data_IF_234369052719
#
_entry.id   IF_234369052719
#
_cell.length_a   1.000
_cell.length_b   1.000
_cell.length_c   1.000
_cell.angle_alpha   90.00
_cell.angle_beta   90.00
_cell.angle_gamma   90.00
#
_symmetry.space_group_name_H-M   'P 1'
#
loop_
_entity.id
_entity.type
_entity.pdbx_description
1 polymer ?
#
# COMPACT_ATOMS: atom_id res chain seq x y z
N UNK A 1 3.22 42.26 -48.37
CA UNK A 1 4.12 40.69 -47.79
C UNK A 1 3.50 40.67 -46.26
N UNK A 2 2.98 39.74 -46.02
CA UNK A 2 2.88 39.50 -44.42
C UNK A 2 3.79 38.86 -43.86
N UNK A 3 4.56 39.34 -43.09
CA UNK A 3 5.49 37.91 -42.14
C UNK A 3 5.23 38.83 -40.39
N UNK A 4 4.03 37.72 -39.96
CA UNK A 4 4.18 38.36 -38.52
C UNK A 4 4.92 37.42 -37.87
N UNK A 5 5.89 37.91 -37.15
CA UNK A 5 7.08 36.95 -36.81
C UNK A 5 6.05 35.64 -35.20
N UNK A 6 6.19 34.33 -35.93
CA UNK A 6 5.34 33.05 -35.12
C UNK A 6 6.43 32.71 -33.64
N UNK A 7 7.47 33.41 -33.69
CA UNK A 7 8.41 33.12 -32.69
C UNK A 7 8.15 33.35 -31.42
N UNK A 8 7.34 34.53 -30.75
CA UNK A 8 7.20 34.85 -29.65
C UNK A 8 6.57 33.95 -28.95
N UNK A 9 5.29 33.23 -29.17
CA UNK A 9 4.32 32.32 -28.68
C UNK A 9 5.03 31.13 -27.94
N UNK A 10 5.91 30.47 -28.28
CA UNK A 10 6.30 29.36 -28.30
C UNK A 10 7.26 29.09 -26.84
N UNK A 11 7.55 30.50 -25.85
CA UNK A 11 8.46 30.35 -24.57
C UNK A 11 7.35 30.71 -23.46
N UNK A 12 6.33 30.73 -24.15
CA UNK A 12 5.44 31.08 -22.77
C UNK A 12 4.98 29.46 -22.13
N UNK A 13 4.89 28.46 -22.35
CA UNK A 13 4.35 26.96 -22.29
C UNK A 13 5.13 26.25 -21.39
N UNK A 14 6.14 26.78 -20.90
CA UNK A 14 7.28 25.85 -19.78
C UNK A 14 7.34 25.71 -18.83
N UNK A 15 6.07 25.68 -18.09
CA UNK A 15 5.61 25.80 -16.56
C UNK A 15 4.76 24.94 -16.60
N UNK A 16 4.74 24.12 -16.91
CA UNK A 16 3.90 22.78 -16.83
C UNK A 16 4.24 21.23 -16.02
N UNK A 17 5.55 21.92 -15.25
CA UNK A 17 6.03 21.29 -14.73
C UNK A 17 5.47 20.78 -13.42
N UNK A 18 4.56 19.58 -14.19
CA UNK A 18 3.46 19.39 -12.96
C UNK A 18 4.00 18.37 -12.01
N UNK A 19 4.89 18.79 -10.65
CA UNK A 19 5.31 18.13 -9.50
C UNK A 19 4.26 17.19 -9.13
N UNK A 20 4.09 15.92 -9.33
CA UNK A 20 2.97 15.14 -8.68
C UNK A 20 3.15 14.77 -7.10
N UNK A 21 2.97 15.81 -6.11
CA UNK A 21 3.08 15.37 -4.95
C UNK A 21 2.23 15.38 -3.94
N UNK A 22 1.66 13.97 -3.59
CA UNK A 22 0.81 13.96 -2.61
C UNK A 22 1.25 15.19 -1.20
N UNK A 23 0.14 15.79 -0.73
CA UNK A 23 -0.05 16.22 0.16
C UNK A 23 0.35 15.38 1.24
N UNK A 24 1.13 16.01 2.09
CA UNK A 24 1.95 15.13 4.12
C UNK A 24 0.68 14.18 4.20
N UNK A 25 -0.46 15.47 4.36
CA UNK A 25 -1.83 14.92 5.03
C UNK A 25 -2.54 13.69 4.68
N UNK A 26 -2.00 13.14 3.17
CA UNK A 26 -2.61 12.38 2.50
C UNK A 26 -1.85 11.39 3.10
N UNK A 27 -0.58 11.05 3.48
CA UNK A 27 0.16 10.09 3.61
C UNK A 27 0.38 9.68 5.22
N UNK A 28 -0.58 8.62 5.52
CA UNK A 28 -0.61 8.08 6.81
C UNK A 28 0.16 6.76 7.44
N UNK A 29 1.17 6.75 7.74
CA UNK A 29 1.51 5.70 8.69
C UNK A 29 0.76 4.56 9.33
N UNK A 30 0.56 3.49 9.13
CA UNK A 30 -0.51 2.34 9.90
C UNK A 30 0.29 1.79 10.66
N UNK A 31 0.18 1.45 11.70
CA UNK A 31 1.39 0.76 12.37
C UNK A 31 0.72 -0.68 12.33
N UNK A 32 1.00 -1.71 12.15
CA UNK A 32 0.71 -3.10 12.42
C UNK A 32 1.43 -3.52 13.41
N UNK A 33 0.32 -4.41 14.31
CA UNK A 33 0.96 -5.01 15.72
C UNK A 33 1.09 -6.70 15.16
N UNK A 34 2.03 -7.39 15.13
CA UNK A 34 2.96 -8.30 15.23
C UNK A 34 1.83 -9.38 15.96
N UNK A 35 1.08 -10.30 15.41
CA UNK A 35 0.43 -11.62 15.59
C UNK A 35 1.84 -12.40 16.77
N UNK A 36 1.04 -13.07 17.59
CA UNK A 36 1.98 -14.23 18.48
C UNK A 36 2.71 -15.36 17.87
N UNK A 37 2.34 -15.23 16.43
CA UNK A 37 3.70 -16.30 15.62
C UNK A 37 4.84 -15.21 15.15
N UNK A 38 4.41 -14.07 14.77
CA UNK A 38 5.12 -12.99 14.29
C UNK A 38 5.87 -11.81 15.93
N UNK A 39 5.92 -12.40 16.76
CA UNK A 39 6.33 -11.57 17.38
C UNK A 39 7.69 -10.94 17.76
N UNK A 40 7.77 -10.19 18.05
CA UNK A 40 9.14 -9.24 18.02
C UNK A 40 9.31 -8.28 16.76
N UNK A 41 8.44 -8.84 15.53
CA UNK A 41 8.99 -7.95 14.72
C UNK A 41 7.38 -6.63 14.16
N UNK A 42 8.41 -5.90 13.10
CA UNK A 42 7.30 -4.77 12.90
C UNK A 42 7.06 -4.48 11.56
N UNK A 43 5.76 -4.25 11.01
CA UNK A 43 5.29 -3.84 9.79
C UNK A 43 4.66 -2.14 9.82
N UNK A 44 5.51 -1.53 9.04
CA UNK A 44 5.37 -0.26 9.05
C UNK A 44 4.55 0.33 7.76
N UNK A 45 3.50 -0.24 7.08
CA UNK A 45 2.48 0.43 6.01
C UNK A 45 2.28 2.04 5.84
N UNK A 46 2.94 2.80 4.56
CA UNK A 46 2.14 3.22 4.65
C UNK A 46 1.20 3.95 3.59
N UNK A 47 0.22 4.59 3.43
CA UNK A 47 -1.25 5.04 3.10
C UNK A 47 -1.50 5.65 2.37
N UNK A 48 -0.89 5.64 1.19
CA UNK A 48 -1.86 6.85 0.45
C UNK A 48 -2.74 6.79 -0.89
N UNK A 49 -3.31 8.00 -1.36
CA UNK A 49 -4.16 8.08 -2.32
C UNK A 49 -3.06 7.31 -3.43
N UNK A 50 -4.31 6.85 -4.34
CA UNK A 50 -3.54 6.31 -5.74
C UNK A 50 -4.46 6.48 -7.07
N UNK A 51 -4.63 7.63 -7.24
CA UNK A 51 -6.08 8.04 -7.80
C UNK A 51 -6.99 8.14 -7.06
N UNK A 52 -8.21 6.89 -7.40
CA UNK A 52 -9.39 7.09 -6.80
C UNK A 52 -9.01 5.47 -5.23
N UNK A 53 -8.31 5.19 -5.81
CA UNK A 53 -7.56 3.74 -5.12
C UNK A 53 -6.67 4.67 -3.87
N UNK A 54 -6.36 3.28 -3.07
CA UNK A 54 -5.81 3.55 -1.79
C UNK A 54 -4.69 2.58 -2.22
N UNK A 55 -3.08 3.04 -1.94
CA UNK A 55 -1.94 2.03 -1.93
C UNK A 55 -1.57 2.14 -0.80
N UNK A 56 -0.84 1.01 -0.93
CA UNK A 56 -0.20 0.52 0.78
C UNK A 56 1.46 0.17 0.03
N UNK A 57 2.47 1.41 0.88
CA UNK A 57 3.60 0.72 1.00
C UNK A 57 4.49 0.52 2.34
N UNK A 58 4.24 -1.05 2.02
CA UNK A 58 4.95 -1.62 3.19
C UNK A 58 6.43 -1.79 3.47
N UNK A 59 7.40 -1.34 4.85
CA UNK A 59 8.05 -2.37 5.48
C UNK A 59 7.87 -2.95 6.25
N UNK A 60 8.26 -4.12 6.53
CA UNK A 60 8.26 -5.09 7.13
C UNK A 60 9.62 -5.71 8.15
N UNK A 61 9.45 -6.38 8.75
CA UNK A 61 10.50 -7.36 9.63
C UNK A 61 10.00 -8.39 10.20
N UNK A 62 10.62 -9.56 10.19
CA UNK A 62 10.18 -10.94 10.33
C UNK A 62 9.76 -11.59 9.40
N UNK A 63 9.74 -13.15 9.82
CA UNK A 63 9.48 -14.26 9.16
C UNK A 63 10.66 -14.40 8.38
N UNK A 64 11.45 -15.40 8.05
CA UNK A 64 12.52 -15.87 6.58
C UNK A 64 12.57 -15.32 5.56
N UNK A 65 13.81 -15.02 5.45
CA UNK A 65 13.99 -14.91 3.83
C UNK A 65 13.83 -16.42 2.90
N UNK A 66 12.94 -17.35 3.52
CA UNK A 66 13.14 -18.58 3.50
C UNK A 66 11.68 -18.82 2.68
N UNK A 67 10.56 -18.35 3.02
CA UNK A 67 9.77 -18.51 2.20
C UNK A 67 9.89 -18.85 0.56
N UNK A 68 9.55 -19.48 -0.21
CA UNK A 68 9.64 -20.61 -1.54
C UNK A 68 10.02 -18.93 -2.94
N UNK A 69 9.45 -18.24 -2.30
CA UNK A 69 9.68 -16.59 -2.91
C UNK A 69 9.69 -15.81 -1.97
N UNK A 70 10.53 -14.96 -1.88
CA UNK A 70 10.38 -13.34 -1.21
C UNK A 70 9.55 -12.85 -1.84
N UNK A 71 8.27 -12.73 -1.25
CA UNK A 71 7.14 -11.48 -1.74
C UNK A 71 6.11 -12.27 -2.14
N UNK A 72 5.65 -12.83 -1.31
CA UNK A 72 4.03 -13.26 -1.35
C UNK A 72 3.79 -13.36 0.15
N UNK A 73 3.68 -12.23 0.47
CA UNK A 73 3.05 -11.52 1.98
C UNK A 73 1.70 -11.46 1.06
N UNK A 74 0.65 -11.64 1.43
CA UNK A 74 -1.11 -11.45 0.82
C UNK A 74 -1.44 -10.21 1.89
N UNK A 75 -2.35 -9.72 1.48
CA UNK A 75 -2.53 -8.45 2.52
C UNK A 75 -4.26 -7.91 2.40
N UNK A 76 -4.79 -7.85 3.16
CA UNK A 76 -6.19 -7.70 2.94
C UNK A 76 -7.05 -7.03 3.77
N UNK A 77 -7.96 -6.00 3.31
CA UNK A 77 -8.55 -5.53 4.02
C UNK A 77 -10.15 -6.09 4.22
N UNK A 78 -10.21 -5.54 6.23
CA UNK A 78 -11.53 -6.28 6.66
C UNK A 78 -12.17 -5.40 7.24
N UNK A 79 -13.24 -5.85 7.51
CA UNK A 79 -14.85 -4.67 7.78
C UNK A 79 -14.05 -4.93 9.99
N UNK A 80 -14.21 -4.12 10.54
CA UNK A 80 -14.53 -4.45 12.29
C UNK A 80 -12.34 -3.86 12.60
N UNK A 81 -12.13 -4.73 13.33
CA UNK A 81 -10.71 -4.62 14.24
C UNK A 81 -10.11 -5.89 14.09
N UNK A 82 -8.85 -5.81 13.99
CA UNK A 82 -8.12 -6.86 14.47
C UNK A 82 -8.83 -7.72 15.92
N UNK A 83 -9.68 -7.56 16.17
CA UNK A 83 -9.80 -8.68 17.59
C UNK A 83 -11.55 -9.12 16.79
N UNK A 84 -12.14 -8.60 16.07
CA UNK A 84 -13.21 -8.95 15.64
C UNK A 84 -13.39 -8.32 14.03
N UNK A 85 -12.89 -9.37 13.51
CA UNK A 85 -13.07 -9.10 11.47
C UNK A 85 -13.76 -9.49 11.49
N UNK A 86 -14.40 -9.22 10.22
CA UNK A 86 -15.57 -9.52 9.48
C UNK A 86 -15.25 -11.01 8.46
N UNK A 87 -16.27 -11.88 8.25
CA UNK A 87 -16.29 -12.91 7.99
C UNK A 87 -15.21 -13.14 6.35
N UNK A 88 -15.62 -12.02 5.74
CA UNK A 88 -14.74 -12.36 4.69
C UNK A 88 -14.47 -11.18 4.37
N UNK A 89 -12.80 -10.47 3.72
CA UNK A 89 -12.42 -9.89 3.39
C UNK A 89 -12.91 -8.37 2.62
N UNK A 90 -13.10 -7.42 2.60
CA UNK A 90 -14.10 -6.68 2.16
C UNK A 90 -13.16 -6.25 0.63
N UNK A 91 -11.25 -6.47 0.71
CA UNK A 91 -10.81 -5.84 -0.39
C UNK A 91 -9.34 -7.28 -0.13
N UNK A 92 -9.26 -7.66 -1.09
CA UNK A 92 -7.83 -8.36 -1.57
C UNK A 92 -7.39 -7.70 -2.40
N UNK A 93 -5.95 -7.50 -2.47
CA UNK A 93 -5.19 -6.77 -2.85
C UNK A 93 -4.22 -7.79 -3.63
N UNK A 94 -4.14 -8.91 -3.60
CA UNK A 94 -2.94 -9.87 -4.34
C UNK A 94 -2.80 -10.13 -5.65
N UNK A 95 -3.44 -9.85 -6.05
CA UNK A 95 -3.79 -10.23 -8.14
C UNK A 95 -3.40 -9.06 -8.47
N UNK A 96 -2.98 -9.33 -9.95
CA UNK A 96 -2.91 -8.46 -11.12
C UNK A 96 -1.87 -6.90 -10.93
N UNK A 97 -2.08 -6.04 -11.43
CA UNK A 97 -1.46 -4.29 -10.96
C UNK A 97 -1.46 -4.44 -9.49
N UNK A 98 -2.13 -5.18 -8.59
CA UNK A 98 -2.46 -4.70 -7.48
C UNK A 98 -1.33 -4.63 -6.37
N UNK A 99 -0.28 -5.67 -7.16
CA UNK A 99 0.95 -6.68 -5.78
C UNK A 99 1.78 -6.56 -6.98
N UNK A 100 3.41 -5.47 -6.52
CA UNK A 100 4.30 -5.44 -6.97
C UNK A 100 5.54 -5.58 -5.85
N UNK A 101 7.02 -6.40 -5.93
CA UNK A 101 7.95 -6.48 -5.42
C UNK A 101 8.70 -5.35 -5.67
N UNK A 102 9.58 -4.37 -5.04
CA UNK A 102 10.22 -3.00 -4.97
C UNK A 102 11.74 -3.71 -4.99
N UNK A 103 12.04 -5.05 -4.58
CA UNK A 103 13.56 -4.91 -4.80
C UNK A 103 13.77 -6.20 -4.15
N UNK A 104 14.09 -6.79 -5.50
CA UNK A 104 14.73 -8.48 -5.40
C UNK A 104 15.72 -8.53 -4.10
N UNK A 105 16.51 -7.50 -3.83
CA UNK A 105 17.39 -7.91 -2.87
C UNK A 105 17.23 -7.48 -1.14
N UNK A 106 16.08 -6.61 -0.82
CA UNK A 106 15.73 -6.29 0.65
C UNK A 106 14.88 -6.66 0.75
N UNK A 107 13.61 -8.10 0.23
CA UNK A 107 12.87 -8.72 0.77
C UNK A 107 11.54 -8.00 1.40
N UNK A 108 11.93 -6.75 2.21
CA UNK A 108 11.18 -6.22 3.03
C UNK A 108 10.40 -5.12 2.74
N UNK A 109 10.23 -5.05 1.51
CA UNK A 109 9.35 -3.55 0.63
C UNK A 109 8.76 -4.27 -0.35
N UNK A 110 7.32 -3.85 -0.17
CA UNK A 110 6.37 -4.52 -1.41
C UNK A 110 4.90 -3.22 -1.22
N UNK A 111 4.20 -3.59 -2.15
CA UNK A 111 2.87 -2.77 -2.31
C UNK A 111 2.05 -3.44 -2.38
N UNK A 112 0.79 -2.54 -2.39
CA UNK A 112 -0.36 -3.25 -2.23
C UNK A 112 -1.45 -2.09 -2.54
N UNK A 113 -2.48 -2.24 -3.41
CA UNK A 113 -3.76 -1.62 -3.92
C UNK A 113 -4.81 -2.20 -3.54
N UNK A 114 -5.75 -0.92 -3.00
CA UNK A 114 -7.07 -1.29 -2.28
C UNK A 114 -7.98 -0.34 -3.84
N UNK A 115 -9.11 -1.18 -3.98
CA UNK A 115 -10.06 -0.53 -4.74
C UNK A 115 -10.94 0.36 -4.49
N UNK A 116 -10.53 1.16 -3.10
CA UNK A 116 -10.98 2.34 -2.70
C UNK A 116 -10.74 3.31 -1.78
N UNK A 117 -11.32 4.57 -1.83
CA UNK A 117 -10.60 5.89 -1.22
C UNK A 117 -9.64 5.72 0.24
N UNK A 118 -8.86 6.05 0.20
CA UNK A 118 -8.13 6.69 1.15
C UNK A 118 -8.56 7.36 2.48
N UNK A 119 -9.51 7.87 1.86
CA UNK A 119 -10.93 8.44 2.97
C UNK A 119 -11.87 7.58 4.07
N UNK A 120 -12.23 6.58 2.76
CA UNK A 120 -12.97 5.72 3.53
C UNK A 120 -12.48 4.74 4.52
N UNK A 121 -11.41 4.29 4.26
CA UNK A 121 -10.20 3.48 5.12
C UNK A 121 -10.20 4.69 6.30
N UNK A 122 -9.70 5.72 6.11
CA UNK A 122 -9.17 6.50 7.21
C UNK A 122 -10.24 7.31 8.26
N UNK A 123 -12.08 7.06 7.94
CA UNK A 123 -12.79 6.90 8.33
C UNK A 123 -13.90 5.56 9.85
N UNK A 124 -12.47 4.71 9.58
CA UNK A 124 -12.44 3.62 10.26
C UNK A 124 -13.26 2.95 10.24
N UNK A 125 -13.19 1.75 11.01
CA UNK A 125 -14.42 0.53 10.50
C UNK A 125 -13.80 -0.58 9.74
N UNK A 126 -12.02 -0.32 9.50
CA UNK A 126 -11.36 -1.54 9.12
C UNK A 126 -9.65 -2.16 9.31
N UNK A 127 -9.85 -2.94 8.98
CA UNK A 127 -8.02 -3.68 9.18
C UNK A 127 -7.70 -4.53 8.46
N UNK A 128 -6.12 -3.94 8.03
CA UNK A 128 -5.15 -4.38 7.95
C UNK A 128 -4.81 -5.93 7.93
N UNK A 129 -4.52 -6.46 7.60
CA UNK A 129 -4.05 -7.72 7.86
C UNK A 129 -3.15 -8.21 6.82
N UNK A 130 -1.87 -8.60 7.37
CA UNK A 130 -0.81 -9.17 6.24
C UNK A 130 -0.66 -10.69 6.73
N UNK A 131 -1.13 -11.71 6.01
CA UNK A 131 -0.67 -12.99 6.00
C UNK A 131 0.39 -13.33 5.19
N UNK A 132 1.20 -14.37 5.45
CA UNK A 132 2.11 -15.15 4.83
C UNK A 132 1.28 -16.07 3.38
N UNK A 133 2.19 -16.35 2.77
CA UNK A 133 1.51 -16.80 1.31
C UNK A 133 0.88 -18.86 1.67
N UNK A 134 -0.12 -19.11 1.10
CA UNK A 134 -0.47 -19.90 0.70
C UNK A 134 0.62 -21.45 1.29
N UNK A 135 1.61 -21.41 0.54
CA UNK A 135 2.60 -22.43 0.56
C UNK A 135 3.26 -22.06 2.24
N UNK A 136 3.13 -21.14 2.62
CA UNK A 136 3.58 -20.82 4.28
C UNK A 136 3.01 -21.04 5.54
N UNK A 137 1.62 -21.57 5.22
CA UNK A 137 0.39 -21.50 6.28
C UNK A 137 -0.66 -20.86 6.11
N UNK A 138 -0.40 -19.78 5.31
CA UNK A 138 -1.66 -18.61 5.32
C UNK A 138 -1.66 -18.14 6.19
N UNK A 139 -0.92 -17.84 7.47
CA UNK A 139 -1.42 -17.23 8.98
C UNK A 139 -1.59 -15.64 8.98
N UNK A 140 -1.92 -15.21 9.71
CA UNK A 140 -2.10 -13.94 9.81
C UNK A 140 -0.54 -13.40 10.59
N UNK A 141 0.05 -12.71 10.37
CA UNK A 141 1.32 -12.13 10.60
C UNK A 141 1.53 -10.92 11.53
N UNK A 142 0.85 -10.15 10.53
CA UNK A 142 0.35 -8.76 11.30
C UNK A 142 -0.97 -8.24 10.91
N UNK A 143 -1.45 -7.45 12.04
CA UNK A 143 -2.69 -6.70 11.94
C UNK A 143 -2.85 -5.44 12.62
N UNK A 144 -2.94 -4.03 11.75
CA UNK A 144 -3.95 -2.57 11.71
C UNK A 144 -4.82 -2.43 11.68
N UNK A 145 -5.58 -1.61 12.88
CA UNK A 145 -6.58 -1.07 12.44
C UNK A 145 -6.35 0.14 11.64
N UNK A 146 -7.36 0.23 11.04
CA UNK A 146 -7.42 1.71 9.80
C UNK A 146 -8.22 2.87 10.63
N UNK A 147 -7.81 4.30 10.48
CA UNK A 147 -8.56 5.49 11.20
C UNK A 147 -7.36 6.41 11.04
#
# INVERSE_FOLDING_TARGET
MKSVSSLALVVALGWLGGCSTVPDNQVTNVPLQPTSINAGNIARPIMMPNGNDTMFWFAVSGESMGSALPGRLLAYIYQGSCTNLGAKPAYDMNDGPNARFYSGASHQYFWKNAAVSTQTLRAGGYALVVRESPADGHQAIFCGNLS
#
